data_IF_133781880813
#
_entry.id   IF_133781880813
#
_cell.length_a   1.000
_cell.length_b   1.000
_cell.length_c   1.000
_cell.angle_alpha   90.00
_cell.angle_beta   90.00
_cell.angle_gamma   90.00
#
_symmetry.space_group_name_H-M   'P 1'
#
loop_
_entity.id
_entity.type
_entity.pdbx_description
1 polymer ?
#
# COMPACT_ATOMS: atom_id res chain seq x y z
N UNK A 1 -22.29 -26.11 -52.69
CA UNK A 1 -21.99 -26.53 -51.71
C UNK A 1 -23.30 -26.16 -50.71
N UNK A 2 -23.52 -27.16 -50.21
CA UNK A 2 -24.11 -27.81 -49.23
C UNK A 2 -23.56 -27.30 -47.84
N UNK A 3 -24.08 -26.70 -46.96
CA UNK A 3 -23.91 -25.97 -45.93
C UNK A 3 -24.63 -26.95 -44.90
N UNK A 4 -24.13 -27.98 -44.27
CA UNK A 4 -25.14 -28.79 -43.23
C UNK A 4 -24.72 -28.19 -41.66
N UNK A 5 -25.60 -27.68 -41.30
CA UNK A 5 -26.26 -27.65 -39.90
C UNK A 5 -26.54 -28.66 -39.20
N UNK A 6 -25.49 -28.29 -37.87
CA UNK A 6 -25.44 -29.17 -36.93
C UNK A 6 -26.98 -28.91 -36.54
N UNK A 7 -27.32 -30.42 -35.65
CA UNK A 7 -28.75 -30.29 -35.16
C UNK A 7 -28.93 -29.32 -34.41
N UNK A 8 -30.03 -28.85 -33.98
CA UNK A 8 -30.11 -28.30 -33.09
C UNK A 8 -29.71 -28.65 -31.51
N UNK A 9 -30.46 -29.73 -30.84
CA UNK A 9 -29.81 -30.35 -30.18
C UNK A 9 -28.20 -30.44 -29.46
N UNK A 10 -27.73 -31.01 -30.63
CA UNK A 10 -26.23 -30.54 -30.39
C UNK A 10 -25.90 -28.96 -30.18
N UNK A 11 -26.14 -28.22 -30.49
CA UNK A 11 -25.70 -26.64 -30.23
C UNK A 11 -26.34 -26.58 -28.98
N UNK A 12 -27.65 -26.87 -28.46
CA UNK A 12 -27.71 -26.66 -27.01
C UNK A 12 -27.03 -27.45 -25.96
N UNK A 13 -26.62 -29.01 -26.58
CA UNK A 13 -25.27 -29.44 -25.35
C UNK A 13 -24.17 -28.60 -25.12
N UNK A 14 -23.89 -28.30 -26.11
CA UNK A 14 -22.57 -27.45 -26.64
C UNK A 14 -22.70 -26.22 -25.58
N UNK A 15 -24.05 -25.72 -26.06
CA UNK A 15 -24.25 -24.23 -25.12
C UNK A 15 -23.96 -24.01 -23.17
N UNK A 16 -24.78 -25.31 -23.04
CA UNK A 16 -24.90 -25.86 -21.98
C UNK A 16 -23.46 -26.50 -21.33
N UNK A 17 -22.83 -27.02 -21.96
CA UNK A 17 -21.31 -27.31 -21.45
C UNK A 17 -20.44 -26.03 -21.29
N UNK A 18 -20.39 -25.33 -22.53
CA UNK A 18 -19.35 -24.33 -22.43
C UNK A 18 -20.32 -22.66 -20.84
N UNK A 19 -21.48 -22.87 -21.03
CA UNK A 19 -21.92 -22.15 -19.62
C UNK A 19 -21.56 -22.51 -18.09
N UNK A 20 -21.46 -23.91 -18.51
CA UNK A 20 -20.87 -24.77 -17.28
C UNK A 20 -19.48 -24.38 -16.61
N UNK A 21 -18.64 -24.34 -18.16
CA UNK A 21 -16.72 -23.99 -18.32
C UNK A 21 -16.62 -22.90 -17.76
N UNK A 22 -17.70 -21.97 -18.17
CA UNK A 22 -17.52 -20.76 -17.64
C UNK A 22 -18.24 -20.13 -15.95
N UNK A 23 -18.53 -21.25 -15.50
CA UNK A 23 -19.12 -21.42 -13.95
C UNK A 23 -17.79 -21.90 -13.07
N UNK A 24 -17.83 -23.31 -13.70
CA UNK A 24 -16.42 -23.83 -13.17
C UNK A 24 -15.08 -22.95 -13.04
N UNK A 25 -14.42 -22.34 -14.18
CA UNK A 25 -13.71 -21.48 -13.96
C UNK A 25 -14.12 -20.24 -13.63
N UNK A 26 -14.73 -19.45 -12.78
CA UNK A 26 -15.10 -18.83 -12.04
C UNK A 26 -14.41 -18.80 -10.49
N UNK A 27 -13.68 -19.48 -10.08
CA UNK A 27 -13.01 -19.91 -9.08
C UNK A 27 -13.06 -18.64 -8.50
N UNK A 28 -14.15 -17.73 -7.66
CA UNK A 28 -13.47 -16.34 -6.85
C UNK A 28 -12.44 -17.00 -5.45
N UNK A 29 -11.37 -16.35 -6.37
CA UNK A 29 -9.91 -16.47 -5.66
C UNK A 29 -10.30 -15.99 -4.07
N UNK A 30 -9.94 -16.74 -3.33
CA UNK A 30 -10.79 -16.06 -2.14
C UNK A 30 -10.10 -14.25 -1.72
N UNK A 31 -10.41 -13.37 -1.22
CA UNK A 31 -10.13 -11.88 -1.29
C UNK A 31 -8.36 -11.93 -0.67
N UNK A 32 -7.43 -11.58 -1.15
CA UNK A 32 -6.61 -11.25 -0.50
C UNK A 32 -5.94 -10.75 0.38
N UNK A 33 -5.57 -11.19 1.26
CA UNK A 33 -5.55 -10.24 3.10
C UNK A 33 -4.52 -9.64 3.29
N UNK A 34 -3.87 -8.63 2.69
CA UNK A 34 -2.38 -7.97 2.95
C UNK A 34 -1.63 -7.85 4.30
N UNK A 35 -2.52 -8.00 4.86
CA UNK A 35 -2.05 -8.43 6.70
C UNK A 35 -0.77 -9.57 6.46
N UNK A 36 -1.38 -10.58 5.96
CA UNK A 36 -0.25 -12.01 5.76
C UNK A 36 0.25 -11.34 4.69
N UNK A 37 0.32 -10.65 3.58
CA UNK A 37 1.69 -9.90 2.47
C UNK A 37 2.38 -9.33 3.27
N UNK A 38 2.21 -8.14 4.35
CA UNK A 38 3.10 -7.81 4.79
C UNK A 38 4.01 -8.48 6.07
N UNK A 39 3.42 -9.24 6.81
CA UNK A 39 4.17 -9.88 7.71
C UNK A 39 4.94 -11.07 6.35
N UNK A 40 4.18 -11.61 5.69
CA UNK A 40 5.49 -12.07 5.05
C UNK A 40 6.83 -11.37 4.07
N UNK A 41 6.36 -9.95 3.66
CA UNK A 41 7.14 -9.19 3.83
C UNK A 41 8.04 -8.95 4.79
N UNK A 42 8.14 -8.78 6.15
CA UNK A 42 8.91 -8.64 6.80
C UNK A 42 9.58 -9.41 7.59
N UNK A 43 9.19 -10.73 7.25
CA UNK A 43 9.91 -12.22 7.18
C UNK A 43 11.09 -12.09 6.35
N UNK A 44 10.39 -11.94 5.02
CA UNK A 44 11.51 -11.99 3.90
C UNK A 44 12.73 -10.74 4.31
N UNK A 45 12.71 -9.66 5.01
CA UNK A 45 13.21 -8.40 4.74
C UNK A 45 13.93 -8.53 6.05
N UNK A 46 13.83 -9.50 6.68
CA UNK A 46 14.19 -9.89 8.14
C UNK A 46 15.85 -10.58 7.88
N UNK A 47 15.15 -11.42 6.43
CA UNK A 47 16.54 -12.87 6.22
C UNK A 47 17.39 -12.05 5.28
N UNK A 48 17.16 -10.76 4.91
CA UNK A 48 17.83 -10.49 4.16
C UNK A 48 18.86 -8.70 4.76
N UNK A 49 17.81 -8.43 5.67
CA UNK A 49 18.27 -7.45 6.44
C UNK A 49 19.40 -7.97 7.21
N UNK A 50 19.33 -8.68 8.39
CA UNK A 50 19.98 -9.30 9.54
C UNK A 50 20.70 -10.53 9.46
N UNK A 51 20.03 -11.40 8.73
CA UNK A 51 20.84 -13.11 8.26
C UNK A 51 21.36 -12.61 7.24
N UNK A 52 21.58 -11.98 6.20
CA UNK A 52 22.25 -11.20 4.95
C UNK A 52 21.92 -12.68 3.95
N UNK A 53 21.16 -13.50 3.87
CA UNK A 53 20.92 -14.34 2.79
C UNK A 53 20.39 -13.77 2.18
N UNK A 54 21.13 -13.32 0.50
CA UNK A 54 20.60 -12.57 -0.38
C UNK A 54 19.65 -13.66 -1.39
N UNK A 55 19.90 -14.82 -1.00
CA UNK A 55 19.77 -15.74 -2.29
C UNK A 55 18.73 -16.20 -1.85
N UNK A 56 18.53 -16.87 -0.58
CA UNK A 56 16.91 -16.66 0.25
C UNK A 56 16.10 -15.85 -0.20
N UNK A 57 16.06 -15.09 0.69
CA UNK A 57 15.38 -13.30 0.53
C UNK A 57 14.78 -12.91 -0.92
N UNK A 58 15.51 -13.67 -2.33
CA UNK A 58 14.99 -13.55 -3.86
C UNK A 58 14.16 -14.78 -3.70
N UNK A 59 14.09 -15.97 -3.13
CA UNK A 59 13.62 -16.94 -3.33
C UNK A 59 12.45 -16.78 -2.99
N UNK A 60 12.37 -16.65 -1.74
CA UNK A 60 10.89 -16.27 -0.86
C UNK A 60 10.07 -14.55 -1.70
N UNK A 61 11.26 -14.00 -2.11
CA UNK A 61 10.47 -12.74 -2.63
C UNK A 61 9.66 -13.08 -3.84
N UNK A 62 9.88 -14.00 -5.06
CA UNK A 62 9.90 -15.01 -6.26
C UNK A 62 8.34 -15.77 -5.62
N UNK A 63 8.15 -15.98 -4.89
CA UNK A 63 7.31 -17.01 -4.23
C UNK A 63 6.18 -15.90 -3.72
N UNK A 64 6.48 -15.10 -3.31
CA UNK A 64 5.47 -13.74 -2.90
C UNK A 64 5.31 -13.17 -3.68
N UNK A 65 5.43 -12.52 -4.71
CA UNK A 65 5.08 -12.11 -6.26
C UNK A 65 4.11 -12.58 -6.47
N UNK A 66 4.17 -14.05 -6.73
CA UNK A 66 3.17 -15.06 -7.68
C UNK A 66 2.08 -15.41 -7.09
N UNK A 67 1.83 -14.76 -5.61
CA UNK A 67 0.81 -15.31 -4.95
C UNK A 67 0.21 -13.53 -4.80
N UNK A 68 1.04 -12.55 -4.84
CA UNK A 68 0.46 -11.21 -4.05
C UNK A 68 0.76 -10.48 -5.43
N UNK A 69 -0.16 -9.18 -6.08
CA UNK A 69 0.19 -7.80 -6.31
C UNK A 69 1.17 -7.05 -5.74
N UNK A 70 2.12 -6.42 -6.07
CA UNK A 70 3.04 -5.80 -4.97
C UNK A 70 2.29 -4.72 -4.74
N UNK A 71 1.91 -3.99 -3.42
CA UNK A 71 2.04 -2.87 -2.72
C UNK A 71 3.05 -1.96 -2.74
N UNK A 72 4.50 -2.10 -2.01
CA UNK A 72 5.54 -1.92 -1.30
C UNK A 72 5.19 -1.44 0.13
N UNK A 73 5.73 -1.81 1.03
CA UNK A 73 5.96 -0.85 2.27
C UNK A 73 6.39 0.09 2.54
N UNK A 74 6.13 1.17 3.09
CA UNK A 74 7.12 2.27 3.55
C UNK A 74 8.19 2.35 3.59
N UNK A 75 9.35 2.46 3.06
CA UNK A 75 10.34 2.36 3.34
C UNK A 75 11.17 1.10 2.99
N UNK A 76 10.61 -0.21 2.99
CA UNK A 76 10.95 -1.82 2.71
C UNK A 76 11.14 -1.35 1.13
N UNK A 77 10.23 -1.18 0.21
CA UNK A 77 10.46 -1.04 -1.38
C UNK A 77 10.13 -2.18 -1.75
N UNK A 78 9.47 -3.73 -1.19
CA UNK A 78 9.89 -4.97 -1.30
C UNK A 78 10.47 -5.52 -2.99
N UNK A 79 9.38 -4.56 -3.32
CA UNK A 79 9.27 -5.61 -5.02
C UNK A 79 10.56 -4.62 -6.04
N UNK A 80 10.87 -3.49 -5.24
CA UNK A 80 11.88 -2.84 -6.33
C UNK A 80 12.90 -3.27 -5.96
N UNK A 81 13.29 -3.74 -4.20
CA UNK A 81 14.60 -4.64 -3.45
C UNK A 81 14.40 -5.91 -4.12
N UNK A 82 13.54 -6.57 -4.43
CA UNK A 82 13.59 -7.53 -5.28
C UNK A 82 13.75 -7.88 -6.68
N UNK A 83 13.64 -7.01 -7.34
CA UNK A 83 13.91 -7.03 -9.08
C UNK A 83 15.09 -6.58 -8.98
N UNK A 84 16.15 -5.28 -7.76
CA UNK A 84 17.24 -5.04 -8.53
C UNK A 84 18.50 -6.45 -8.15
N UNK A 85 18.04 -6.68 -6.61
CA UNK A 85 18.27 -8.29 -6.12
C UNK A 85 19.05 -9.26 -7.28
N UNK A 86 17.63 -9.87 -7.63
CA UNK A 86 17.27 -10.61 -8.42
C UNK A 86 18.28 -10.02 -10.19
N UNK A 87 18.23 -9.15 -10.66
CA UNK A 87 18.92 -8.44 -11.54
C UNK A 87 20.91 -8.75 -11.05
N UNK A 88 20.99 -8.24 -10.28
CA UNK A 88 22.67 -8.41 -9.75
C UNK A 88 23.28 -9.59 -9.51
N UNK A 89 21.88 -10.60 -8.95
CA UNK A 89 22.66 -12.03 -8.64
C UNK A 89 22.13 -13.32 -9.38
N UNK A 90 21.62 -12.52 -11.01
CA UNK A 90 20.98 -13.46 -12.38
C UNK A 90 20.27 -14.31 -11.91
N UNK A 91 19.50 -14.03 -11.45
CA UNK A 91 18.10 -14.94 -11.14
C UNK A 91 16.86 -14.28 -11.92
N UNK A 92 15.88 -14.87 -12.14
CA UNK A 92 14.60 -14.33 -13.33
C UNK A 92 13.71 -13.92 -12.33
N UNK A 93 13.43 -12.76 -12.48
CA UNK A 93 12.33 -11.93 -11.78
C UNK A 93 11.04 -11.75 -12.98
N UNK A 94 10.76 -12.35 -14.38
CA UNK A 94 10.74 -12.10 -14.99
C UNK A 94 10.73 -10.78 -16.21
N UNK A 95 11.56 -10.36 -16.26
CA UNK A 95 12.02 -9.37 -17.26
C UNK A 95 10.46 -8.14 -17.43
N UNK A 96 11.10 -7.71 -18.34
CA UNK A 96 10.01 -7.06 -19.31
C UNK A 96 8.52 -6.59 -18.04
N UNK A 97 7.69 -7.91 -18.15
CA UNK A 97 6.23 -8.04 -17.79
C UNK A 97 6.52 -7.38 -16.27
N UNK A 98 7.67 -7.93 -15.96
CA UNK A 98 7.55 -7.31 -14.08
C UNK A 98 7.93 -6.31 -14.26
N UNK A 99 8.83 -5.67 -14.95
CA UNK A 99 9.05 -4.46 -14.90
C UNK A 99 8.08 -3.00 -15.19
N UNK A 100 7.10 -3.63 -16.07
CA UNK A 100 5.92 -2.59 -16.00
C UNK A 100 4.98 -2.56 -14.76
N UNK A 101 4.69 -3.46 -13.97
CA UNK A 101 4.71 -3.82 -12.65
C UNK A 101 5.19 -3.06 -11.84
N UNK A 102 6.39 -2.49 -11.65
CA UNK A 102 6.83 -1.39 -11.08
C UNK A 102 6.63 0.17 -11.00
N UNK A 103 6.38 0.36 -12.33
CA UNK A 103 5.86 1.76 -13.33
C UNK A 103 4.59 2.59 -11.59
N UNK A 104 4.10 1.66 -11.86
CA UNK A 104 2.76 2.08 -10.96
C UNK A 104 2.92 2.34 -9.38
N UNK A 105 3.91 1.22 -9.10
CA UNK A 105 4.98 1.70 -7.94
C UNK A 105 5.86 2.97 -7.38
N UNK A 106 6.31 3.21 -8.41
CA UNK A 106 7.29 4.79 -8.79
C UNK A 106 6.77 5.48 -8.90
N UNK A 107 5.96 5.51 -10.00
CA UNK A 107 5.09 6.84 -10.43
C UNK A 107 4.54 7.83 -9.95
N UNK A 108 4.49 7.17 -8.68
CA UNK A 108 3.36 8.66 -7.38
C UNK A 108 4.71 9.87 -6.65
N UNK A 109 6.17 8.99 -7.20
CA UNK A 109 7.02 9.95 -6.21
C UNK A 109 7.60 10.44 -7.29
N UNK A 110 7.85 11.65 -7.34
CA UNK A 110 8.26 12.54 -8.45
C UNK A 110 9.76 12.61 -8.54
N UNK A 111 10.48 11.87 -9.58
CA UNK A 111 11.63 11.88 -10.22
C UNK A 111 12.51 10.36 -9.60
N UNK A 112 11.67 9.39 -8.82
CA UNK A 112 11.95 7.92 -8.22
C UNK A 112 12.45 7.64 -9.63
N UNK A 113 12.02 7.42 -10.55
CA UNK A 113 11.82 6.20 -12.22
C UNK A 113 12.80 6.44 -12.19
N UNK A 114 13.61 7.90 -12.18
CA UNK A 114 15.22 7.81 -12.73
C UNK A 114 16.40 6.70 -12.60
N UNK A 115 15.94 6.43 -11.55
CA UNK A 115 17.26 5.61 -10.52
C UNK A 115 16.46 4.34 -11.04
N UNK A 116 15.73 3.72 -11.72
CA UNK A 116 15.42 2.80 -12.76
C UNK A 116 15.71 2.38 -14.15
N UNK A 117 15.94 3.92 -14.71
CA UNK A 117 16.33 4.08 -16.00
C UNK A 117 17.19 3.00 -16.86
N UNK A 118 18.35 2.69 -15.62
CA UNK A 118 19.47 1.58 -15.98
C UNK A 118 18.98 0.12 -16.59
N UNK A 119 17.96 -0.26 -15.14
CA UNK A 119 17.76 -1.72 -15.50
C UNK A 119 16.38 -1.54 -16.71
N UNK A 120 15.21 -0.43 -16.46
CA UNK A 120 14.62 -0.47 -17.47
C UNK A 120 14.98 -0.75 -19.14
N UNK A 121 16.48 -0.19 -19.61
CA UNK A 121 17.21 0.26 -20.58
C UNK A 121 18.03 -1.12 -20.41
N UNK A 122 18.17 -1.84 -19.67
CA UNK A 122 18.74 -3.20 -20.50
C UNK A 122 18.13 -3.78 -20.45
N UNK A 123 16.72 -4.09 -20.20
CA UNK A 123 15.58 -5.00 -20.45
C UNK A 123 14.96 -4.11 -21.27
N UNK A 124 14.91 -3.64 -22.31
CA UNK A 124 14.95 -3.08 -23.21
C UNK A 124 13.64 -2.07 -23.54
N UNK A 125 13.22 -1.28 -22.72
CA UNK A 125 12.07 -0.39 -21.92
C UNK A 125 13.07 0.83 -22.03
N UNK A 126 12.36 1.76 -22.90
CA UNK A 126 13.62 3.26 -23.31
C UNK A 126 12.26 4.43 -22.20
N UNK A 127 13.23 5.26 -22.15
CA UNK A 127 13.09 6.31 -21.36
C UNK A 127 11.54 7.01 -21.53
N UNK A 128 11.55 6.86 -23.34
CA UNK A 128 10.05 7.58 -23.38
C UNK A 128 9.02 6.55 -22.79
N UNK A 129 8.77 5.30 -23.39
CA UNK A 129 7.89 4.63 -23.18
C UNK A 129 7.71 4.22 -21.41
N UNK A 130 8.86 4.58 -20.59
CA UNK A 130 8.50 4.68 -19.24
C UNK A 130 7.64 5.97 -19.01
N UNK A 131 7.76 7.05 -19.19
CA UNK A 131 7.45 7.91 -19.44
C UNK A 131 5.92 8.25 -19.70
N UNK A 132 5.44 7.40 -20.61
CA UNK A 132 4.53 6.96 -21.14
C UNK A 132 3.38 6.00 -20.11
N UNK A 133 3.73 5.25 -19.84
CA UNK A 133 3.31 4.41 -18.38
C UNK A 133 2.77 5.56 -17.66
N UNK A 134 3.91 6.09 -17.14
CA UNK A 134 3.63 7.34 -15.96
C UNK A 134 2.50 7.76 -15.95
N UNK A 135 2.55 8.67 -17.44
CA UNK A 135 1.61 9.38 -18.03
C UNK A 135 -0.05 9.14 -17.86
N UNK A 136 -0.05 7.80 -18.43
CA UNK A 136 -0.81 6.58 -18.63
C UNK A 136 -1.58 6.70 -16.84
N UNK A 137 -0.82 5.98 -16.15
CA UNK A 137 -0.89 5.84 -14.56
C UNK A 137 -1.56 7.33 -14.05
N UNK A 138 -1.21 8.45 -14.22
CA UNK A 138 -1.25 9.51 -14.13
C UNK A 138 -3.01 10.24 -14.57
N UNK A 139 -3.30 9.56 -15.51
CA UNK A 139 -4.56 9.44 -15.94
C UNK A 139 -5.71 8.98 -15.56
N UNK A 140 -5.49 7.95 -15.38
CA UNK A 140 -5.93 7.21 -14.08
C UNK A 140 -6.63 7.37 -12.99
N UNK A 141 -5.73 8.75 -12.46
CA UNK A 141 -6.09 9.33 -10.88
C UNK A 141 -7.70 10.08 -11.24
N UNK A 142 -8.39 9.80 -10.04
CA UNK A 142 -9.52 10.07 -9.91
C UNK A 142 -9.30 11.64 -9.57
N UNK A 143 -9.20 12.78 -10.43
CA UNK A 143 -9.28 14.36 -10.18
C UNK A 143 -10.09 15.08 -9.21
N UNK A 144 -11.64 14.41 -9.28
CA UNK A 144 -12.39 14.87 -7.95
C UNK A 144 -11.91 15.19 -6.88
N UNK A 145 -11.77 13.23 -6.84
CA UNK A 145 -11.02 13.20 -4.99
C UNK A 145 -9.64 13.78 -4.87
N UNK A 146 -8.68 14.27 -6.07
CA UNK A 146 -7.15 15.02 -6.13
C UNK A 146 -7.89 16.25 -5.28
N UNK A 147 -8.76 17.21 -5.83
CA UNK A 147 -9.16 18.42 -5.75
C UNK A 147 -9.66 18.44 -4.67
N UNK A 148 -10.71 17.49 -4.05
CA UNK A 148 -11.32 17.58 -2.86
C UNK A 148 -10.09 17.46 -1.29
N UNK A 149 -9.19 16.40 -1.55
CA UNK A 149 -8.32 15.64 -0.73
C UNK A 149 -7.09 17.36 -0.44
N UNK A 150 -6.79 17.57 -1.50
CA UNK A 150 -5.90 18.69 -1.72
C UNK A 150 -6.58 20.38 -0.45
N UNK A 151 -7.97 20.11 -0.81
CA UNK A 151 -8.51 21.13 -0.32
C UNK A 151 -8.59 20.85 1.64
N UNK A 152 -9.24 19.39 1.30
CA UNK A 152 -8.64 19.11 2.90
C UNK A 152 -7.81 18.86 3.52
N UNK A 153 -6.24 18.84 2.78
CA UNK A 153 -5.30 19.35 3.66
C UNK A 153 -4.54 20.63 3.83
N UNK A 154 -5.01 21.36 2.86
CA UNK A 154 -4.97 23.04 3.66
C UNK A 154 -5.88 23.22 4.22
N UNK A 155 -7.21 22.53 4.18
CA UNK A 155 -8.39 22.91 5.38
C UNK A 155 -7.53 22.61 7.02
N UNK A 156 -6.92 21.03 6.96
CA UNK A 156 -6.40 20.29 7.67
C UNK A 156 -5.40 21.44 8.54
N UNK A 157 -4.44 22.22 8.12
CA UNK A 157 -3.11 23.02 8.35
C UNK A 157 -3.89 24.81 8.89
N UNK A 158 -5.00 24.62 8.17
CA UNK A 158 -5.87 26.14 9.10
C UNK A 158 -6.16 26.34 9.97
N UNK A 159 -5.27 27.36 10.29
CA UNK A 159 -5.91 28.08 11.83
C UNK A 159 -5.66 27.13 13.45
N UNK A 160 -4.91 25.77 12.99
CA UNK A 160 -4.60 24.66 13.49
C UNK A 160 -3.85 25.76 15.27
N UNK A 161 -4.24 25.18 15.86
CA UNK A 161 -3.30 25.61 17.36
C UNK A 161 -3.71 27.31 17.58
N UNK A 162 -4.53 28.16 16.65
CA UNK A 162 -4.77 29.30 17.16
C UNK A 162 -6.50 29.59 17.29
N UNK A 163 -6.86 28.77 16.56
CA UNK A 163 -8.51 28.98 16.50
C UNK A 163 -9.26 27.79 16.69
N UNK A 164 -9.67 26.93 17.97
CA UNK A 164 -10.04 25.71 18.37
C UNK A 164 -11.61 25.53 17.58
N UNK A 165 -12.36 26.77 17.55
CA UNK A 165 -13.59 26.69 16.98
C UNK A 165 -13.30 26.45 15.48
N UNK A 166 -12.92 27.10 14.67
CA UNK A 166 -12.49 26.74 13.48
C UNK A 166 -11.68 25.13 13.62
N UNK A 167 -10.67 25.05 14.47
CA UNK A 167 -9.68 23.24 14.08
C UNK A 167 -10.86 22.08 13.89
N UNK A 168 -11.90 22.33 14.47
CA UNK A 168 -13.14 21.63 15.21
C UNK A 168 -13.49 21.31 14.12
N UNK A 169 -14.66 22.56 13.46
CA UNK A 169 -15.39 22.61 12.22
C UNK A 169 -14.31 22.20 11.08
N UNK A 170 -13.17 22.22 11.37
CA UNK A 170 -12.12 21.93 9.82
C UNK A 170 -12.47 20.14 10.12
N UNK A 171 -11.90 19.82 11.25
CA UNK A 171 -11.56 18.27 11.45
C UNK A 171 -13.40 17.92 11.24
N UNK A 172 -13.98 18.28 11.63
CA UNK A 172 -15.60 17.67 10.97
C UNK A 172 -15.78 17.32 10.01
N UNK A 173 -15.62 18.39 9.02
CA UNK A 173 -15.35 18.46 7.41
C UNK A 173 -14.23 17.67 6.58
N UNK A 174 -13.58 17.36 7.26
CA UNK A 174 -12.30 16.26 6.79
C UNK A 174 -12.80 15.28 7.14
N UNK A 175 -13.37 14.77 8.45
CA UNK A 175 -14.62 13.56 8.86
C UNK A 175 -15.33 13.41 7.92
N UNK A 176 -15.95 14.00 7.89
CA UNK A 176 -17.32 13.58 6.80
C UNK A 176 -16.82 13.49 5.06
N UNK A 177 -15.93 14.08 4.63
CA UNK A 177 -15.22 13.93 3.21
C UNK A 177 -14.83 12.12 3.24
N UNK A 178 -14.16 12.21 4.53
CA UNK A 178 -13.56 10.62 4.56
C UNK A 178 -14.30 9.80 4.30
N UNK A 179 -15.06 9.63 5.85
CA UNK A 179 -16.94 8.90 5.08
C UNK A 179 -17.22 8.88 4.10
N UNK A 180 -17.65 9.73 3.64
CA UNK A 180 -18.06 9.57 2.31
C UNK A 180 -17.12 8.94 0.78
N UNK A 181 -15.81 9.41 0.79
CA UNK A 181 -14.69 8.87 0.47
C UNK A 181 -15.11 7.80 0.15
N UNK A 182 -14.85 7.27 1.49
CA UNK A 182 -14.78 5.45 1.76
C UNK A 182 -16.11 4.71 1.53
N UNK A 183 -17.36 5.21 1.38
CA UNK A 183 -19.00 4.93 0.92
C UNK A 183 -18.67 4.98 -0.41
N UNK A 184 -18.02 5.78 -1.32
CA UNK A 184 -18.35 6.08 -2.63
C UNK A 184 -17.29 5.09 -3.49
N UNK A 185 -15.84 5.34 -3.03
CA UNK A 185 -15.07 5.40 -3.71
C UNK A 185 -13.16 4.48 -2.83
N UNK A 186 -13.89 4.00 -1.25
CA UNK A 186 -13.06 3.03 -0.71
C UNK A 186 -12.26 4.01 0.07
N UNK A 187 -10.99 3.35 0.06
CA UNK A 187 -10.14 4.11 0.50
C UNK A 187 -9.29 5.51 -0.24
N UNK A 188 -8.69 6.46 -0.38
CA UNK A 188 -8.36 7.12 -0.67
C UNK A 188 -6.40 6.85 -1.41
N UNK A 189 -6.21 5.55 -1.82
CA UNK A 189 -5.15 5.23 -1.93
C UNK A 189 -4.34 6.01 -2.77
N UNK A 190 -2.91 5.46 -2.89
CA UNK A 190 -2.12 6.56 -3.67
C UNK A 190 -2.50 6.63 -5.13
N UNK A 191 -3.05 5.25 -5.32
CA UNK A 191 -2.99 4.79 -6.77
C UNK A 191 -4.46 5.06 -7.12
N UNK A 192 -5.43 5.88 -6.31
CA UNK A 192 -6.14 6.84 -6.28
C UNK A 192 -6.15 8.04 -6.72
N UNK A 193 -5.20 8.57 -5.89
CA UNK A 193 -5.51 10.16 -5.20
C UNK A 193 -3.74 10.69 -5.57
N UNK A 194 -3.08 9.83 -6.17
CA UNK A 194 -1.68 10.46 -5.88
C UNK A 194 -1.09 10.08 -4.79
N UNK A 195 0.05 11.01 -4.05
CA UNK A 195 1.04 11.10 -2.88
C UNK A 195 0.36 12.44 -2.61
N UNK A 196 0.08 12.19 -1.32
CA UNK A 196 -0.81 13.43 -0.12
C UNK A 196 -0.07 12.67 1.14
N UNK A 197 -0.37 13.70 1.88
CA UNK A 197 -0.17 13.52 3.06
C UNK A 197 -1.38 12.88 3.96
N UNK A 198 -1.54 11.64 3.44
CA UNK A 198 -2.80 11.36 4.37
C UNK A 198 -2.27 10.51 5.83
N UNK A 199 -1.38 10.31 5.76
CA UNK A 199 -0.52 9.95 7.11
C UNK A 199 -0.95 11.28 8.55
N UNK A 200 -0.70 11.69 8.04
CA UNK A 200 -0.98 13.65 9.36
C UNK A 200 -2.70 13.67 8.80
N UNK A 201 -3.22 13.61 7.33
CA UNK A 201 -5.01 14.04 7.99
C UNK A 201 -5.39 12.84 8.87
N UNK A 202 -4.93 11.28 8.07
CA UNK A 202 -5.33 10.47 9.21
C UNK A 202 -5.47 10.87 10.54
N UNK A 203 -4.38 10.86 11.30
CA UNK A 203 -3.96 11.39 12.71
C UNK A 203 -4.71 12.12 13.52
N UNK A 204 -4.90 12.98 12.85
CA UNK A 204 -5.54 14.16 12.82
C UNK A 204 -7.57 13.62 12.95
N UNK A 205 -7.64 12.80 12.29
CA UNK A 205 -9.51 12.45 12.83
C UNK A 205 -9.21 11.79 13.91
N UNK A 206 -8.45 11.53 15.04
CA UNK A 206 -9.19 10.90 16.28
C UNK A 206 -9.52 12.18 17.30
N UNK A 207 -9.05 13.67 16.24
CA UNK A 207 -9.77 14.54 17.43
C UNK A 207 -11.50 14.54 16.61
N UNK A 208 -12.06 14.06 15.77
CA UNK A 208 -13.77 13.68 15.47
C UNK A 208 -14.05 12.69 16.36
N UNK A 209 -13.98 12.64 17.64
CA UNK A 209 -14.80 11.86 18.70
C UNK A 209 -15.90 10.73 18.01
N UNK A 210 -16.64 11.23 17.66
CA UNK A 210 -17.99 11.01 17.12
C UNK A 210 -17.61 10.12 15.88
N UNK A 211 -16.97 10.41 14.77
CA UNK A 211 -16.75 9.21 13.59
C UNK A 211 -15.32 8.70 13.86
N UNK A 212 -14.59 8.78 14.93
CA UNK A 212 -13.28 7.63 15.03
C UNK A 212 -13.45 6.11 15.04
N UNK A 213 -14.31 5.35 16.26
CA UNK A 213 -15.18 4.37 15.86
C UNK A 213 -15.47 3.62 14.41
N UNK A 214 -15.78 4.75 13.47
CA UNK A 214 -16.39 4.25 12.26
C UNK A 214 -14.32 4.13 11.37
N UNK A 215 -14.03 5.16 11.65
CA UNK A 215 -12.50 5.21 11.30
C UNK A 215 -11.40 4.16 11.21
N UNK A 216 -11.49 3.90 12.57
CA UNK A 216 -10.95 2.70 13.19
C UNK A 216 -11.94 1.35 13.20
N UNK A 217 -12.69 1.02 12.36
CA UNK A 217 -13.09 -0.02 12.29
C UNK A 217 -12.67 -0.42 10.25
N UNK A 218 -13.00 0.96 9.67
CA UNK A 218 -13.29 0.91 8.16
C UNK A 218 -11.45 0.65 7.93
N UNK A 219 -10.36 1.69 8.50
CA UNK A 219 -9.08 1.25 7.85
C UNK A 219 -8.57 0.36 8.23
N UNK A 220 -8.66 -0.45 9.66
CA UNK A 220 -8.55 -1.95 9.37
C UNK A 220 -9.20 -3.13 8.18
N UNK A 221 -10.08 -2.54 7.71
CA UNK A 221 -10.91 -3.17 6.74
C UNK A 221 -9.41 -2.87 5.00
N UNK A 222 -9.22 -1.34 4.87
CA UNK A 222 -8.49 -1.31 4.22
C UNK A 222 -7.41 -2.08 4.24
N UNK A 223 -6.67 -1.72 5.40
CA UNK A 223 -5.43 -2.25 5.53
C UNK A 223 -5.35 -4.10 5.00
N UNK A 224 -6.19 -4.63 5.49
CA UNK A 224 -6.51 -6.11 5.01
C UNK A 224 -6.76 -6.36 3.34
N UNK A 225 -7.12 -5.07 2.84
CA UNK A 225 -7.23 -5.11 1.28
C UNK A 225 -5.97 -4.58 0.61
N UNK A 226 -4.86 -3.81 1.68
CA UNK A 226 -3.94 -3.27 0.91
C UNK A 226 -4.34 -2.05 0.20
N UNK A 227 -4.76 -1.40 0.45
CA UNK A 227 -5.51 0.30 0.03
C UNK A 227 -4.73 0.94 1.01
N UNK A 228 -4.61 0.57 2.38
CA UNK A 228 -4.20 1.42 3.74
C UNK A 228 -3.05 1.47 4.15
N UNK A 229 -2.11 1.91 4.25
CA UNK A 229 -0.68 1.32 4.61
C UNK A 229 -0.95 0.40 6.30
N UNK A 230 -0.33 -0.34 6.38
CA UNK A 230 0.04 -0.69 8.32
C UNK A 230 0.15 0.71 9.10
N UNK A 231 1.02 1.36 8.84
CA UNK A 231 1.70 2.14 9.37
C UNK A 231 0.28 3.72 9.83
N UNK A 232 -0.49 3.92 8.29
CA UNK A 232 -1.27 5.19 8.72
C UNK A 232 -2.34 4.68 9.59
N UNK A 233 -2.60 3.54 10.18
CA UNK A 233 -3.91 2.79 10.95
C UNK A 233 -3.20 2.86 11.99
N UNK A 234 -1.88 2.83 12.63
CA UNK A 234 -1.09 2.39 13.60
C UNK A 234 -0.80 4.10 14.00
N UNK A 235 -0.25 4.79 13.41
CA UNK A 235 -0.47 6.23 13.44
C UNK A 235 -1.69 6.58 14.26
N UNK A 236 -3.00 6.63 13.32
CA UNK A 236 -4.27 7.44 13.78
C UNK A 236 -4.54 6.46 15.16
N UNK A 237 -4.11 5.13 15.59
CA UNK A 237 -4.65 4.88 16.41
C UNK A 237 -4.21 5.24 17.36
N UNK A 238 -2.64 5.01 17.28
CA UNK A 238 -1.90 5.50 18.74
C UNK A 238 -1.97 6.70 18.64
N UNK A 239 -2.20 7.50 18.00
CA UNK A 239 -2.82 9.31 18.38
C UNK A 239 -3.85 9.33 19.54
N UNK A 240 -4.63 9.06 19.00
CA UNK A 240 -6.05 8.72 19.55
C UNK A 240 -6.16 8.02 21.39
N UNK A 241 -5.16 6.93 21.49
CA UNK A 241 -5.09 6.45 22.73
C UNK A 241 -4.03 7.50 23.49
N UNK A 242 -3.07 7.94 23.06
CA UNK A 242 -2.11 9.22 23.59
C UNK A 242 -2.73 10.31 23.97
N UNK A 243 -3.75 10.78 22.75
CA UNK A 243 -3.81 12.31 22.63
C UNK A 243 -5.52 12.34 23.69
N UNK A 244 -6.45 11.10 23.08
CA UNK A 244 -7.39 11.23 23.89
C UNK A 244 -8.07 10.34 24.92
N UNK A 245 -7.38 9.02 24.94
CA UNK A 245 -7.59 8.32 26.06
C UNK A 245 -6.40 8.71 27.20
N UNK A 246 -5.24 9.12 26.85
CA UNK A 246 -4.59 9.88 27.64
C UNK A 246 -3.62 8.42 28.11
N UNK A 247 -3.49 7.10 27.66
CA UNK A 247 -2.56 6.45 27.47
C UNK A 247 -1.34 6.04 27.21
N UNK A 248 -0.72 4.46 26.94
CA UNK A 248 0.54 4.62 26.17
C UNK A 248 -0.24 3.91 24.62
N UNK A 249 1.18 4.19 23.88
CA UNK A 249 0.67 3.71 22.26
C UNK A 249 0.66 2.10 22.32
N UNK A 250 -0.22 1.59 21.59
CA UNK A 250 -0.42 0.49 21.30
C UNK A 250 0.36 -0.45 20.03
N UNK A 251 1.04 0.79 19.64
CA UNK A 251 2.00 -0.11 18.13
C UNK A 251 3.48 0.75 18.27
N UNK A 252 3.52 1.27 19.28
CA UNK A 252 4.59 2.27 19.51
C UNK A 252 5.18 3.17 18.51
N UNK A 253 3.84 4.30 17.89
CA UNK A 253 4.01 5.66 17.08
C UNK A 253 3.33 6.89 18.07
N UNK A 254 3.56 7.95 17.85
CA UNK A 254 2.72 8.94 18.14
C UNK A 254 3.21 8.99 20.02
N UNK A 255 3.91 8.33 20.51
CA UNK A 255 4.02 8.39 22.18
C UNK A 255 5.33 8.93 22.33
N UNK A 256 5.38 10.10 23.59
CA UNK A 256 6.28 10.23 24.15
C UNK A 256 6.70 9.54 25.00
N UNK A 257 5.87 8.45 25.62
CA UNK A 257 6.45 7.63 26.91
C UNK A 257 6.61 6.03 26.10
N UNK A 258 7.58 5.73 26.71
CA UNK A 258 8.63 4.57 26.76
C UNK A 258 7.70 3.20 26.18
N UNK A 259 8.24 2.45 25.79
CA UNK A 259 7.31 1.09 25.13
C UNK A 259 7.72 0.24 26.60
N UNK A 260 6.32 -0.28 27.37
CA UNK A 260 6.44 -0.43 28.32
C UNK A 260 6.15 -2.05 27.94
N UNK A 261 6.32 -2.57 27.32
CA UNK A 261 5.91 -4.00 26.85
C UNK A 261 6.26 -3.98 25.51
N UNK A 262 7.75 -4.49 24.96
CA UNK A 262 8.14 -4.77 23.70
C UNK A 262 7.56 -6.10 23.30
N UNK A 263 7.05 -6.64 23.87
CA UNK A 263 6.60 -8.11 23.32
C UNK A 263 5.73 -8.37 22.83
N UNK A 264 4.38 -7.21 23.92
CA UNK A 264 2.92 -7.25 23.34
C UNK A 264 3.16 -6.39 22.26
N UNK A 265 3.83 -4.93 22.30
CA UNK A 265 3.73 -4.18 21.47
C UNK A 265 4.10 -4.82 19.98
N UNK A 266 5.29 -5.63 19.83
CA UNK A 266 5.39 -6.36 18.32
C UNK A 266 4.22 -7.55 18.53
N UNK A 267 3.48 -8.08 19.23
CA UNK A 267 2.18 -8.43 18.64
C UNK A 267 0.86 -8.42 18.07
N UNK A 268 1.07 -6.69 18.90
CA UNK A 268 -0.01 -5.75 17.96
C UNK A 268 0.63 -5.52 16.84
N UNK A 269 1.61 -5.44 16.71
CA UNK A 269 2.55 -4.74 15.51
C UNK A 269 2.21 -6.05 14.20
N UNK A 270 2.78 -7.17 14.89
CA UNK A 270 2.14 -8.57 13.50
C UNK A 270 0.69 -8.70 13.29
N UNK A 271 -0.17 -8.50 14.44
CA UNK A 271 -1.28 -8.35 14.02
C UNK A 271 -2.36 -7.93 12.76
N UNK A 272 -1.35 -6.56 12.36
CA UNK A 272 -1.82 -5.07 11.13
C UNK A 272 -0.53 -5.60 9.89
N UNK A 273 0.66 -6.16 10.36
CA UNK A 273 1.24 -6.15 9.27
C UNK A 273 2.71 -5.35 9.67
N UNK A 274 2.57 -4.54 10.04
CA UNK A 274 3.64 -4.26 10.77
C UNK A 274 5.28 -5.28 11.02
N UNK A 275 6.68 -4.52 10.86
CA UNK A 275 7.33 -5.18 11.39
C UNK A 275 7.59 -4.95 12.77
N UNK A 276 8.14 -5.64 13.70
CA UNK A 276 8.75 -5.69 14.87
C UNK A 276 9.98 -4.02 14.98
N UNK A 277 9.61 -3.57 16.76
CA UNK A 277 10.11 -2.81 16.95
C UNK A 277 12.10 -2.22 16.67
N UNK A 278 12.39 -3.00 16.72
CA UNK A 278 14.15 -3.84 16.35
C UNK A 278 14.20 -3.65 14.99
N UNK A 279 13.19 -4.25 14.32
CA UNK A 279 12.95 -4.47 13.19
C UNK A 279 13.12 -2.99 11.83
N UNK A 280 11.93 -2.09 12.64
CA UNK A 280 11.29 -0.94 12.55
C UNK A 280 12.69 0.01 12.43
N UNK A 281 13.44 0.44 13.97
CA UNK A 281 14.17 0.64 14.13
C UNK A 281 15.63 0.38 12.93
N UNK A 282 16.02 -0.99 12.77
CA UNK A 282 16.95 -0.95 11.43
C UNK A 282 16.91 -0.10 10.40
N UNK A 283 15.27 -0.34 9.88
CA UNK A 283 14.89 0.18 8.59
C UNK A 283 15.45 1.40 8.62
N UNK A 284 14.86 2.42 9.71
CA UNK A 284 15.30 3.70 10.06
C UNK A 284 16.44 3.99 9.84
N UNK A 285 17.10 3.24 10.17
CA UNK A 285 18.97 3.23 10.60
C UNK A 285 19.02 3.31 8.85
N UNK A 286 18.96 2.17 8.38
CA UNK A 286 19.56 2.54 7.02
C UNK A 286 18.76 3.48 6.25
N UNK A 287 17.46 4.04 5.62
CA UNK A 287 17.26 5.07 5.40
C UNK A 287 18.10 6.24 5.66
N UNK A 288 18.75 6.23 7.08
CA UNK A 288 19.20 7.52 7.39
C UNK A 288 20.53 7.86 7.09
N UNK A 289 21.29 6.60 6.71
CA UNK A 289 22.59 6.20 5.97
C UNK A 289 22.37 6.33 4.80
N UNK A 290 21.37 6.17 3.99
CA UNK A 290 21.19 6.71 2.61
C UNK A 290 21.12 7.97 2.14
N UNK A 291 19.71 8.90 3.26
CA UNK A 291 20.40 9.98 3.07
C UNK A 291 21.38 10.50 3.03
N UNK A 292 22.27 10.18 4.01
CA UNK A 292 23.63 10.67 4.50
C UNK A 292 24.94 10.57 3.57
N UNK A 293 24.39 9.70 2.57
CA UNK A 293 25.63 9.70 1.11
C UNK A 293 25.26 10.47 0.16
N UNK A 294 23.76 10.93 -0.10
CA UNK A 294 23.47 11.93 -1.12
C UNK A 294 23.47 13.19 -0.67
N UNK A 295 24.28 13.67 0.41
CA UNK A 295 24.34 14.84 0.65
C UNK A 295 25.99 14.95 1.22
#
# INVERSE_FOLDING_TARGET
MKISFLPTRVMYTLQVSFCILLIVTSCKRKPLNYITYYNRVNEIDSIYRFERDTLEAITQYKKLFEEYPPKNQERIKEFETYIMLSDQYHKDFGGKKTLYKLVPLIAPYEGDYKDYLPIFKKYGIDSVEVKKEIADWKKNLNKRLIDSFSIAMIRDQEKRHVDTAVQAKNVRKNAELLLWTFKNYGFPSVQKIGTMPMHSLLTHMNESKKYYPTFKTKLIEYVKSGDCPPLSYAMMFDSYHVNVEKGNTIYGYNGFNSVMDSVQVNRNRKSIGLPSLKHSARIRKDLMAKLKKEH
#
